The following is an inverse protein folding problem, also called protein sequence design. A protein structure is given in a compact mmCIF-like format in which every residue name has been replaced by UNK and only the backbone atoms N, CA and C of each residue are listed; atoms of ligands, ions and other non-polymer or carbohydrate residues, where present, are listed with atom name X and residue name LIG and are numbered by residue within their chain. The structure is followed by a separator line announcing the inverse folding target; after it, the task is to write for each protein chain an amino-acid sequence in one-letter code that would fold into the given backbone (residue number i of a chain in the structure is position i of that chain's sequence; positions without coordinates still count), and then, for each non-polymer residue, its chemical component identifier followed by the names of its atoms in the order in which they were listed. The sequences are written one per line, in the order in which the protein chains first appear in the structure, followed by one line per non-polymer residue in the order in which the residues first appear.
data_IF_417918003498
#
_entry.id   IF_417918003498
#
_cell.length_a   1.000
_cell.length_b   1.000
_cell.length_c   1.000
_cell.angle_alpha   90.00
_cell.angle_beta   90.00
_cell.angle_gamma   90.00
#
_symmetry.space_group_name_H-M   'P 1'
#
loop_
_entity.id
_entity.type
_entity.pdbx_description
1 polymer ?
#
# COMPACT_ATOMS: atom_id res chain seq x y z
N UNK A 1 2.55 8.74 -2.03
CA UNK A 1 0.82 7.89 -1.85
C UNK A 1 0.51 9.12 -3.12
N UNK A 2 0.82 10.19 -3.11
CA UNK A 2 -0.18 11.68 -4.12
C UNK A 2 0.53 11.15 -5.37
N UNK A 3 1.31 10.86 -5.45
CA UNK A 3 2.31 10.74 -6.67
C UNK A 3 1.50 8.85 -8.16
N UNK A 4 1.41 8.45 -7.10
CA UNK A 4 0.37 6.82 -7.75
C UNK A 4 -0.94 7.00 -7.47
N UNK A 5 -1.64 8.34 -7.03
CA UNK A 5 -3.01 8.49 -6.92
C UNK A 5 -3.02 9.11 -8.29
N UNK A 6 -2.10 9.91 -8.78
CA UNK A 6 -1.65 10.77 -9.70
C UNK A 6 -1.53 10.22 -11.20
N UNK A 7 -0.87 9.01 -10.94
CA UNK A 7 -0.61 8.55 -11.79
C UNK A 7 -1.66 7.66 -12.42
N UNK A 8 -2.41 6.93 -11.29
CA UNK A 8 -3.88 6.48 -11.92
C UNK A 8 -5.06 7.24 -12.62
N UNK A 9 -5.27 8.25 -12.01
CA UNK A 9 -6.43 9.26 -12.56
C UNK A 9 -5.81 9.46 -13.61
N UNK A 10 -4.78 9.87 -13.82
CA UNK A 10 -4.20 10.35 -15.42
C UNK A 10 -4.30 9.51 -16.64
N UNK A 11 -4.44 8.13 -16.38
CA UNK A 11 -5.02 7.34 -17.17
C UNK A 11 -6.40 7.58 -18.09
N UNK A 12 -7.54 7.98 -17.23
CA UNK A 12 -8.77 8.33 -17.52
C UNK A 12 -8.53 9.80 -18.20
N UNK A 13 -7.98 10.94 -17.66
CA UNK A 13 -7.96 12.24 -18.27
C UNK A 13 -7.40 12.11 -19.47
N UNK A 14 -6.39 10.87 -20.26
CA UNK A 14 -5.73 11.35 -21.13
C UNK A 14 -6.37 10.82 -22.15
N UNK A 15 -7.18 9.45 -21.94
CA UNK A 15 -8.19 8.74 -22.92
C UNK A 15 -9.25 9.95 -22.95
N UNK A 16 -9.94 10.45 -22.33
CA UNK A 16 -10.76 11.38 -22.40
C UNK A 16 -10.30 12.51 -23.67
N UNK A 17 -9.20 13.27 -23.12
CA UNK A 17 -8.33 14.17 -23.91
C UNK A 17 -8.22 13.95 -25.69
N UNK A 18 -7.75 12.37 -25.39
CA UNK A 18 -8.14 11.95 -26.75
C UNK A 18 -9.12 11.79 -27.69
N UNK A 19 -10.20 11.31 -26.82
CA UNK A 19 -11.50 11.32 -26.84
C UNK A 19 -12.17 12.63 -27.94
N UNK A 20 -11.72 13.32 -27.10
CA UNK A 20 -12.41 14.98 -27.32
C UNK A 20 -11.38 15.36 -28.42
N UNK A 21 -10.46 15.02 -29.38
CA UNK A 21 -9.37 15.59 -29.98
C UNK A 21 -8.20 16.73 -29.61
N UNK A 22 -8.05 16.54 -28.15
CA UNK A 22 -6.81 17.36 -27.50
C UNK A 22 -5.94 16.73 -27.36
N UNK A 23 -5.19 16.22 -28.64
CA UNK A 23 -3.93 15.52 -28.54
C UNK A 23 -2.97 16.10 -27.84
N UNK A 24 -2.84 17.54 -28.25
CA UNK A 24 -1.24 17.75 -27.43
C UNK A 24 -1.83 18.23 -25.84
N UNK A 25 -2.61 18.24 -25.75
CA UNK A 25 -3.26 17.65 -24.20
C UNK A 25 -2.87 16.71 -23.60
N UNK A 26 -2.82 15.34 -24.18
CA UNK A 26 -3.29 13.83 -24.14
C UNK A 26 -1.61 13.42 -24.09
N UNK A 27 -1.13 14.32 -25.10
CA UNK A 27 0.38 14.34 -25.07
C UNK A 27 1.64 14.52 -23.94
N UNK A 28 1.39 15.67 -23.50
CA UNK A 28 1.92 16.33 -22.61
C UNK A 28 1.74 15.35 -21.24
N UNK A 29 0.11 15.13 -21.12
CA UNK A 29 0.12 14.33 -19.82
C UNK A 29 0.72 13.02 -19.87
N UNK A 30 0.84 12.48 -21.36
CA UNK A 30 1.49 11.29 -21.29
C UNK A 30 2.88 11.64 -20.29
N UNK A 31 3.52 12.30 -21.51
CA UNK A 31 5.14 12.53 -20.86
C UNK A 31 5.40 12.73 -19.19
N UNK A 32 4.55 13.39 -18.78
CA UNK A 32 3.97 13.83 -17.51
C UNK A 32 4.16 12.59 -16.72
N UNK A 33 3.66 11.87 -16.87
CA UNK A 33 3.35 10.62 -16.06
C UNK A 33 4.28 9.47 -16.60
N UNK A 34 5.17 9.86 -17.81
CA UNK A 34 6.40 8.85 -17.86
C UNK A 34 7.54 9.44 -16.43
N UNK A 35 7.50 10.45 -16.89
CA UNK A 35 8.48 11.14 -16.13
C UNK A 35 7.99 10.78 -14.34
N UNK A 36 7.16 11.06 -14.13
CA UNK A 36 6.74 10.75 -12.20
C UNK A 36 6.86 9.37 -12.24
N UNK A 37 6.59 7.77 -12.76
CA UNK A 37 6.78 6.62 -13.13
C UNK A 37 8.12 6.54 -12.92
N UNK A 38 9.09 7.05 -14.02
CA UNK A 38 10.79 7.34 -13.52
C UNK A 38 11.30 7.35 -12.54
N UNK A 39 10.65 8.22 -11.94
CA UNK A 39 10.96 9.34 -10.71
C UNK A 39 10.75 8.50 -9.32
N UNK A 40 9.21 7.72 -9.45
CA UNK A 40 8.82 6.63 -8.40
C UNK A 40 10.40 5.48 -8.03
N UNK A 41 10.05 5.15 -9.58
CA UNK A 41 10.55 3.79 -9.29
C UNK A 41 12.22 4.02 -9.04
N UNK A 42 12.53 5.06 -9.20
CA UNK A 42 14.03 5.64 -8.72
C UNK A 42 14.29 6.05 -7.49
N UNK A 43 13.77 6.60 -7.07
CA UNK A 43 13.62 7.93 -6.10
C UNK A 43 13.09 7.41 -4.64
N UNK A 44 11.84 6.93 -4.91
CA UNK A 44 10.69 6.44 -3.95
C UNK A 44 11.28 5.01 -3.60
N UNK A 45 11.66 4.18 -4.37
CA UNK A 45 12.18 2.37 -3.99
C UNK A 45 13.28 2.66 -2.86
N UNK A 46 13.05 1.75 -2.18
CA UNK A 46 13.80 2.06 -0.50
C UNK A 46 14.65 0.21 -0.49
N UNK A 47 14.23 -0.42 -1.74
CA UNK A 47 14.86 -1.77 -1.62
C UNK A 47 13.99 -2.93 -1.13
N UNK A 48 12.82 -2.62 -0.62
CA UNK A 48 11.57 -3.40 0.11
C UNK A 48 10.81 -3.33 0.19
N UNK A 49 10.49 -1.46 -0.12
CA UNK A 49 8.84 -1.32 -0.12
C UNK A 49 9.34 0.38 -0.90
N UNK A 50 8.09 0.79 -0.85
CA UNK A 50 7.92 2.64 -1.06
C UNK A 50 8.05 3.45 -0.33
N UNK A 51 8.79 4.24 -0.08
CA UNK A 51 8.79 5.49 1.10
C UNK A 51 7.71 6.23 0.72
N UNK A 52 6.73 6.83 1.79
CA UNK A 52 5.78 7.43 1.51
C UNK A 52 6.16 9.05 1.18
N UNK A 53 6.74 9.82 1.20
CA UNK A 53 7.18 10.70 1.23
C UNK A 53 8.71 11.65 1.26
N UNK A 54 9.06 13.21 0.51
CA UNK A 54 10.42 13.41 0.96
C UNK A 54 9.92 14.98 1.69
N UNK A 55 10.81 15.51 2.94
CA UNK A 55 10.70 16.67 3.00
C UNK A 55 11.63 17.59 2.21
N UNK A 56 11.34 18.71 2.63
CA UNK A 56 11.77 19.92 1.63
C UNK A 56 13.81 19.62 1.62
N UNK A 57 14.56 18.84 2.76
CA UNK A 57 15.48 18.97 2.66
C UNK A 57 16.09 17.82 2.14
N UNK A 58 15.23 16.77 1.85
CA UNK A 58 15.16 15.54 0.77
C UNK A 58 15.51 14.50 1.65
N UNK A 59 15.08 15.08 2.93
CA UNK A 59 15.38 13.43 4.16
C UNK A 59 13.91 12.79 3.91
N UNK A 60 13.59 11.49 3.61
CA UNK A 60 13.01 10.36 3.27
C UNK A 60 11.96 10.29 4.52
N UNK A 61 10.52 10.20 4.36
CA UNK A 61 9.45 9.40 5.03
C UNK A 61 9.32 8.22 4.82
N UNK A 62 9.15 7.22 5.46
CA UNK A 62 9.32 5.78 5.41
C UNK A 62 10.17 5.29 4.54
N UNK A 63 11.36 5.18 4.95
CA UNK A 63 12.48 4.56 4.51
C UNK A 63 12.44 3.79 6.03
N UNK A 64 13.74 2.27 5.67
CA UNK A 64 13.76 1.73 6.29
C UNK A 64 15.15 2.21 7.08
N UNK A 65 15.86 3.41 6.51
CA UNK A 65 17.01 4.20 6.90
C UNK A 65 16.50 5.07 8.42
N UNK A 66 15.20 5.07 8.50
CA UNK A 66 14.78 5.98 9.69
C UNK A 66 14.91 5.21 11.26
N UNK A 67 14.29 6.00 11.52
CA UNK A 67 14.15 4.76 13.45
C UNK A 67 12.54 5.14 13.57
N UNK A 68 11.99 5.91 13.19
CA UNK A 68 10.84 6.33 13.36
C UNK A 68 10.28 6.16 12.14
N UNK A 69 8.53 5.54 11.90
CA UNK A 69 7.84 6.10 10.48
C UNK A 69 8.47 5.21 9.24
N UNK A 70 8.85 4.05 9.55
CA UNK A 70 9.91 3.53 8.63
C UNK A 70 9.57 2.46 7.64
N UNK A 71 7.70 2.47 7.46
CA UNK A 71 7.30 1.95 6.36
C UNK A 71 5.66 2.33 6.74
N UNK A 72 4.96 2.96 5.24
CA UNK A 72 3.84 3.32 5.40
C UNK A 72 2.49 2.88 4.84
N UNK A 73 1.60 2.12 5.15
CA UNK A 73 0.60 1.51 4.28
C UNK A 73 -0.13 2.15 3.00
N UNK A 74 -0.41 2.98 3.01
CA UNK A 74 -0.67 4.09 2.19
C UNK A 74 -0.17 4.08 0.53
N UNK A 75 1.36 4.46 0.88
CA UNK A 75 2.42 3.79 -0.25
C UNK A 75 2.60 2.78 -0.92
N UNK A 76 2.49 1.69 -0.18
CA UNK A 76 2.03 0.06 -0.40
C UNK A 76 1.12 0.03 -1.13
N UNK A 77 -0.08 0.45 -0.66
CA UNK A 77 -1.50 -0.24 -1.36
C UNK A 77 -1.43 1.14 -2.48
N UNK A 78 -0.69 1.93 -2.60
CA UNK A 78 -1.62 2.91 -4.02
C UNK A 78 -0.10 2.72 -4.78
N UNK A 79 0.94 1.99 -4.34
CA UNK A 79 1.73 0.93 -5.28
C UNK A 79 1.27 0.19 -6.26
N UNK A 80 0.28 -0.45 -5.66
CA UNK A 80 -0.51 -1.80 -6.26
C UNK A 80 -1.31 -1.04 -7.26
N UNK A 81 -2.87 -0.50 -6.40
CA UNK A 81 -3.80 0.01 -6.60
C UNK A 81 -3.49 0.72 -8.15
N UNK A 82 -2.85 2.15 -8.59
CA UNK A 82 -2.74 2.58 -9.53
C UNK A 82 -1.97 1.62 -10.52
N UNK A 83 -1.41 0.38 -10.63
CA UNK A 83 -1.10 -0.65 -11.45
C UNK A 83 0.58 -0.03 -12.18
N UNK A 84 1.09 0.75 -11.50
CA UNK A 84 2.28 1.77 -12.04
C UNK A 84 3.20 1.63 -11.79
N UNK A 85 3.06 0.65 -10.47
CA UNK A 85 4.95 0.08 -10.02
C UNK A 85 5.10 -1.35 -10.54
N UNK A 86 5.98 -2.15 -11.46
CA UNK A 86 6.21 -3.28 -11.64
C UNK A 86 5.67 -4.22 -10.38
N UNK A 87 5.15 -5.43 -10.83
CA UNK A 87 4.64 -5.71 -10.38
C UNK A 87 5.00 -7.01 -9.57
N UNK A 88 6.71 -7.24 -9.23
CA UNK A 88 7.59 -7.70 -8.23
C UNK A 88 8.03 -6.85 -7.23
N UNK A 89 8.13 -5.80 -7.63
CA UNK A 89 8.04 -4.34 -6.30
C UNK A 89 6.87 -4.48 -5.70
N UNK A 90 5.40 -4.69 -6.53
CA UNK A 90 4.19 -4.71 -5.83
C UNK A 90 4.29 -5.75 -4.73
N UNK A 91 4.29 -7.08 -5.54
CA UNK A 91 4.66 -8.12 -4.87
C UNK A 91 5.65 -7.64 -3.04
N UNK A 92 6.64 -7.29 -3.45
CA UNK A 92 7.41 -7.08 -2.43
C UNK A 92 7.17 -6.21 -1.29
N UNK A 93 6.43 -4.86 -1.69
CA UNK A 93 5.75 -4.02 -0.87
C UNK A 93 4.76 -4.35 0.12
N UNK A 94 3.63 -5.46 -0.51
CA UNK A 94 2.52 -5.74 0.18
C UNK A 94 3.43 -6.91 1.20
N UNK A 95 4.17 -8.04 1.04
CA UNK A 95 5.10 -8.67 1.98
C UNK A 95 5.66 -7.91 2.59
N UNK A 96 5.98 -6.73 2.55
CA UNK A 96 6.57 -5.77 3.68
C UNK A 96 5.33 -5.76 4.85
N UNK A 97 4.61 -4.87 4.28
CA UNK A 97 3.01 -4.76 4.77
C UNK A 97 2.26 -6.04 5.71
N UNK A 98 2.50 -7.28 5.09
CA UNK A 98 2.65 -8.46 6.15
C UNK A 98 3.60 -8.40 6.93
N UNK A 99 4.57 -8.20 6.91
CA UNK A 99 5.66 -8.28 8.06
C UNK A 99 5.92 -7.06 8.93
N UNK A 100 5.43 -6.05 8.61
CA UNK A 100 5.81 -5.01 9.31
C UNK A 100 4.54 -3.85 9.84
N UNK A 101 3.21 -4.45 9.35
CA UNK A 101 2.38 -3.58 9.71
C UNK A 101 1.11 -4.24 9.78
N UNK A 102 0.81 -5.36 9.42
CA UNK A 102 -0.33 -6.99 10.19
C UNK A 102 0.15 -7.04 11.59
N UNK A 103 -0.58 -7.28 12.33
CA UNK A 103 -0.74 -7.84 13.43
C UNK A 103 -1.49 -8.69 13.82
N UNK A 104 -1.82 -10.35 13.11
CA UNK A 104 -2.45 -11.22 13.25
C UNK A 104 -3.19 -11.69 14.84
N UNK A 105 -2.62 -11.57 15.99
CA UNK A 105 -2.51 -11.66 17.29
C UNK A 105 -3.71 -10.85 17.86
N UNK A 106 -3.85 -9.66 17.22
CA UNK A 106 -4.49 -8.29 17.67
C UNK A 106 -5.44 -7.71 16.68
N UNK A 107 -5.50 -8.54 15.41
CA UNK A 107 -6.31 -8.30 14.24
C UNK A 107 -5.74 -6.94 13.89
N UNK A 108 -4.82 -6.74 13.88
CA UNK A 108 -5.01 -4.73 13.70
C UNK A 108 -3.85 -4.80 12.27
N UNK A 109 -4.33 -3.81 11.73
CA UNK A 109 -3.54 -3.35 10.23
C UNK A 109 -2.80 -2.05 10.47
N UNK A 110 -1.99 -1.72 10.94
CA UNK A 110 -0.95 -0.25 10.93
C UNK A 110 -1.44 0.96 9.82
N UNK A 111 -1.23 2.17 10.15
CA UNK A 111 -0.69 2.83 8.99
C UNK A 111 0.69 2.84 8.85
N UNK A 112 1.21 3.02 10.00
CA UNK A 112 2.23 2.98 9.52
C UNK A 112 3.44 2.60 11.01
N UNK A 113 4.77 2.24 10.96
CA UNK A 113 5.49 1.85 12.26
C UNK A 113 7.15 2.24 11.70
N UNK A 114 8.00 2.37 13.03
CA UNK A 114 7.62 2.51 14.11
C UNK A 114 6.75 4.10 14.13
N UNK A 115 5.78 4.03 15.61
CA UNK A 115 4.67 5.79 15.56
C UNK A 115 5.75 6.82 15.69
N UNK A 116 5.56 7.63 15.24
CA UNK A 116 6.56 9.29 15.23
C UNK A 116 6.43 9.93 16.54
N UNK A 117 7.14 9.90 17.31
CA UNK A 117 7.88 11.10 18.54
C UNK A 117 8.39 11.94 18.19
N UNK A 118 9.62 11.43 18.00
CA UNK A 118 10.95 12.39 17.73
C UNK A 118 11.26 12.64 16.35
N UNK A 119 10.42 12.08 15.47
CA UNK A 119 11.33 12.06 13.98
C UNK A 119 11.54 13.43 13.65
N UNK A 120 12.61 14.01 13.07
CA UNK A 120 13.37 15.42 12.72
C UNK A 120 13.39 14.85 11.00
N UNK A 121 12.88 15.67 10.16
CA UNK A 121 11.71 16.87 10.41
C UNK A 121 11.05 16.44 10.90
N UNK A 122 10.00 17.17 11.39
CA UNK A 122 8.79 17.08 12.11
C UNK A 122 7.70 16.13 10.79
N UNK A 123 7.01 15.36 11.34
CA UNK A 123 5.80 15.17 10.54
C UNK A 123 4.65 15.91 10.49
N UNK A 124 4.42 17.35 11.11
CA UNK A 124 3.45 18.06 11.26
C UNK A 124 2.25 16.93 12.07
N UNK A 125 1.13 17.39 11.66
CA UNK A 125 -0.12 17.05 12.97
C UNK A 125 -0.22 15.59 12.79
N UNK A 126 0.26 14.68 12.02
CA UNK A 126 1.01 13.14 12.44
C UNK A 126 1.55 12.87 13.62
N UNK A 127 2.63 13.71 14.10
CA UNK A 127 3.37 13.17 15.11
C UNK A 127 3.06 13.87 16.28
N UNK A 128 1.88 14.79 16.12
CA UNK A 128 2.00 15.58 17.27
C UNK A 128 0.42 14.33 18.12
N UNK A 129 -0.09 13.89 17.07
CA UNK A 129 -0.96 13.00 17.73
C UNK A 129 0.01 11.83 18.38
N UNK A 130 -0.61 11.46 19.87
CA UNK A 130 -0.03 9.88 20.56
C UNK A 130 0.16 9.05 19.66
N UNK A 131 1.10 7.90 19.66
CA UNK A 131 1.39 6.76 19.09
C UNK A 131 0.57 5.69 19.08
N UNK A 132 -0.01 5.61 18.12
CA UNK A 132 -1.11 4.32 18.18
C UNK A 132 -2.35 4.90 17.47
N UNK A 133 -2.27 6.27 18.14
CA UNK A 133 -3.74 7.43 17.48
C UNK A 133 -4.00 7.83 16.35
N UNK A 134 -4.68 7.60 15.14
CA UNK A 134 -5.14 8.02 14.30
C UNK A 134 -4.08 7.49 13.30
N UNK A 135 -3.66 9.06 12.65
CA UNK A 135 -2.61 8.37 11.52
C UNK A 135 -1.19 8.54 12.21
N UNK A 136 -1.03 8.26 13.17
CA UNK A 136 0.44 8.22 13.99
C UNK A 136 0.39 6.61 14.36
N UNK A 137 0.20 5.52 13.69
CA UNK A 137 0.83 3.89 13.74
C UNK A 137 -0.77 3.70 14.40
N UNK A 138 -1.48 4.25 13.97
CA UNK A 138 -3.00 3.73 14.42
C UNK A 138 -3.43 2.43 13.59
N UNK A 139 -4.90 2.08 13.96
CA UNK A 139 -5.66 1.43 12.88
C UNK A 139 -6.06 2.78 11.99
N UNK A 140 -5.75 2.87 10.36
CA UNK A 140 -6.43 3.58 9.63
C UNK A 140 -7.34 3.33 8.78
N UNK A 141 -8.85 2.86 9.11
CA UNK A 141 -9.72 2.31 8.17
C UNK A 141 -9.39 2.54 6.84
N UNK A 142 -9.36 3.75 6.62
CA UNK A 142 -9.14 4.35 4.96
C UNK A 142 -7.93 3.92 4.35
N UNK A 143 -6.59 3.94 5.06
CA UNK A 143 -5.33 3.16 4.38
C UNK A 143 -5.94 1.65 4.11
N UNK A 144 -6.60 0.85 5.97
CA UNK A 144 -6.41 -0.09 5.79
C UNK A 144 -7.42 -1.11 4.80
N UNK A 145 -8.61 0.02 4.02
CA UNK A 145 -9.70 -0.79 3.30
C UNK A 145 -8.79 -0.87 1.61
N UNK A 146 -7.78 0.60 1.32
CA UNK A 146 -6.68 0.84 0.28
C UNK A 146 -5.96 -0.88 0.07
N UNK A 147 -5.71 -1.10 1.26
CA UNK A 147 -5.02 -2.43 1.49
C UNK A 147 -5.43 -3.67 1.54
N UNK A 148 -7.03 -3.73 1.90
CA UNK A 148 -7.89 -4.79 1.19
C UNK A 148 -8.02 -5.24 -0.48
N UNK A 149 -8.42 -3.56 -0.93
CA UNK A 149 -8.21 -3.88 -2.65
C UNK A 149 -6.86 -4.13 -2.91
N UNK A 150 -5.70 -3.53 -2.74
CA UNK A 150 -4.37 -3.78 -2.92
C UNK A 150 -4.26 -5.57 -2.90
N UNK A 151 -4.81 -6.04 -2.26
CA UNK A 151 -4.24 -7.27 -1.53
C UNK A 151 -4.84 -8.13 -2.58
N UNK A 152 -6.42 -7.86 -3.14
CA UNK A 152 -7.37 -8.60 -4.24
C UNK A 152 -6.80 -8.43 -5.43
N UNK A 153 -6.41 -6.60 -5.47
CA UNK A 153 -5.68 -6.98 -7.18
C UNK A 153 -4.10 -8.04 -7.30
N UNK A 154 -3.55 -7.90 -6.45
CA UNK A 154 -2.94 -8.86 -6.44
C UNK A 154 -3.17 -10.20 -6.47
N UNK A 155 -3.91 -10.52 -6.10
CA UNK A 155 -4.59 -12.10 -5.95
C UNK A 155 -5.14 -12.36 -7.32
N UNK A 156 -5.65 -11.34 -7.75
CA UNK A 156 -6.68 -11.64 -8.91
C UNK A 156 -5.60 -12.08 -9.83
N UNK A 157 -4.51 -11.03 -10.06
CA UNK A 157 -3.05 -11.06 -11.31
C UNK A 157 -2.41 -12.42 -10.60
N UNK A 158 -2.15 -12.88 -9.96
CA UNK A 158 -1.39 -13.99 -9.97
C UNK A 158 -2.37 -15.14 -10.17
N UNK A 159 -3.71 -15.44 -9.76
CA UNK A 159 -4.85 -16.36 -10.79
C UNK A 159 -4.61 -16.53 -11.83
N UNK A 160 -4.68 -15.34 -12.45
CA UNK A 160 -4.52 -14.94 -13.90
C UNK A 160 -3.55 -14.87 -14.27
N UNK A 161 -2.62 -14.47 -14.19
CA UNK A 161 -0.92 -14.49 -15.06
C UNK A 161 -0.25 -15.55 -14.98
N UNK A 162 -0.56 -16.22 -14.01
CA UNK A 162 0.23 -17.63 -14.17
C UNK A 162 -0.34 -18.91 -14.95
N UNK A 163 -1.74 -18.63 -15.53
CA UNK A 163 -2.73 -19.27 -16.68
C UNK A 163 -2.27 -18.61 -17.88
N UNK A 164 -0.90 -17.28 -18.31
CA UNK A 164 -0.71 -17.49 -19.25
C UNK A 164 1.03 -17.87 -19.92
N UNK A 165 0.93 -18.60 -19.14
CA UNK A 165 2.66 -19.15 -18.97
C UNK A 165 2.96 -20.54 -18.82
N UNK A 166 2.50 -21.40 -20.00
CA UNK A 166 2.54 -23.24 -20.01
C UNK A 166 3.46 -23.94 -18.80
N UNK A 167 2.33 -24.69 -18.23
CA UNK A 167 3.16 -26.34 -18.03
C UNK A 167 4.09 -26.72 -17.30
N UNK A 168 4.11 -26.42 -15.97
CA UNK A 168 4.58 -27.77 -15.49
C UNK A 168 3.65 -27.70 -13.77
N UNK A 169 2.70 -28.92 -13.36
CA UNK A 169 2.27 -29.53 -12.41
C UNK A 169 2.89 -29.80 -11.32
N UNK A 170 4.26 -30.12 -11.38
CA UNK A 170 4.85 -31.28 -10.71
C UNK A 170 6.02 -30.52 -9.59
N UNK A 171 6.51 -29.38 -9.45
CA UNK A 171 7.34 -28.83 -8.73
C UNK A 171 7.38 -27.46 -8.15
N UNK A 172 6.02 -27.44 -7.62
CA UNK A 172 5.87 -26.29 -6.35
C UNK A 172 6.10 -26.78 -4.97
N UNK A 173 6.81 -26.30 -4.09
CA UNK A 173 6.89 -26.60 -2.78
C UNK A 173 5.46 -26.23 -1.79
N UNK A 174 4.66 -27.80 -1.43
CA UNK A 174 3.89 -26.74 -0.56
C UNK A 174 4.31 -26.02 0.44
N UNK A 175 4.99 -24.63 0.68
CA UNK A 175 4.59 -24.02 1.43
C UNK A 175 3.06 -23.05 2.18
N UNK A 176 3.06 -24.01 3.46
CA UNK A 176 1.51 -23.40 3.76
C UNK A 176 1.01 -21.87 3.10
N UNK A 177 0.67 -21.65 2.03
CA UNK A 177 0.10 -20.57 1.15
C UNK A 177 -1.03 -20.58 1.95
N UNK A 178 -1.60 -19.59 3.23
CA UNK A 178 -2.21 -19.12 2.85
C UNK A 178 -2.80 -18.53 1.52
N UNK A 179 -4.05 -18.99 0.97
CA UNK A 179 -4.26 -18.58 -0.17
C UNK A 179 -4.70 -17.29 -0.68
N UNK A 180 -3.81 -16.81 -1.80
CA UNK A 180 -3.97 -15.57 -1.88
C UNK A 180 -5.26 -14.87 -1.71
N UNK A 181 -6.25 -15.52 -1.89
CA UNK A 181 -7.51 -14.95 -2.12
C UNK A 181 -8.16 -14.76 -0.75
N UNK A 182 -7.20 -15.34 0.64
CA UNK A 182 -7.93 -15.26 1.75
C UNK A 182 -7.39 -14.40 3.18
N UNK A 183 -6.11 -13.72 1.61
CA UNK A 183 -5.24 -12.51 2.28
C UNK A 183 -6.29 -10.88 2.28
N UNK A 184 -6.77 -10.78 1.26
CA UNK A 184 -7.77 -9.51 1.64
C UNK A 184 -9.02 -9.68 2.54
N UNK A 185 -9.26 -10.98 2.61
CA UNK A 185 -10.91 -11.39 3.58
C UNK A 185 -10.30 -11.19 4.77
N UNK A 186 -8.93 -11.45 5.30
CA UNK A 186 -8.33 -11.48 6.24
C UNK A 186 -7.97 -9.96 7.04
N UNK A 187 -7.60 -9.06 6.27
CA UNK A 187 -7.60 -7.56 6.14
C UNK A 187 -8.65 -6.71 6.38
N UNK A 188 -9.84 -7.87 5.77
CA UNK A 188 -11.30 -6.99 5.68
C UNK A 188 -11.45 -7.36 7.44
N UNK A 189 -11.29 -8.70 7.86
CA UNK A 189 -12.14 -8.94 8.85
C UNK A 189 -11.52 -8.13 10.20
N UNK A 190 -9.91 -7.59 9.92
CA UNK A 190 -9.62 -6.61 10.73
C UNK A 190 -10.36 -5.39 10.90
N UNK A 191 -10.71 -5.14 9.73
CA UNK A 191 -11.38 -3.79 9.72
C UNK A 191 -12.72 -3.62 10.10
N UNK A 192 -14.03 -5.12 10.15
CA UNK A 192 -15.14 -5.06 9.87
C UNK A 192 -15.38 -4.81 11.34
N UNK A 193 -16.56 -4.31 11.84
CA UNK A 193 -16.78 -3.98 13.51
C UNK A 193 -17.74 -5.54 13.96
N UNK A 194 -18.12 -6.15 12.96
CA UNK A 194 -18.98 -7.51 13.08
C UNK A 194 -17.99 -8.77 14.29
N UNK A 195 -16.88 -8.55 12.55
CA UNK A 195 -15.59 -9.23 13.45
C UNK A 195 -15.14 -8.89 14.40
N UNK A 196 -15.02 -7.76 14.85
CA UNK A 196 -13.96 -6.90 15.55
C UNK A 196 -14.75 -7.77 17.07
N UNK A 197 -15.94 -7.11 16.96
CA UNK A 197 -16.84 -7.49 18.04
C UNK A 197 -16.66 -9.43 18.79
N UNK A 198 -16.19 -10.00 17.87
CA UNK A 198 -16.24 -11.71 18.10
C UNK A 198 -14.67 -11.35 18.40
N UNK A 199 -13.95 -10.85 18.24
CA UNK A 199 -12.26 -10.96 18.68
C UNK A 199 -12.06 -11.00 20.13
N UNK A 200 -11.33 -12.42 20.61
CA UNK A 200 -11.38 -12.49 21.65
C UNK A 200 -10.86 -11.09 22.85
N UNK A 201 -9.95 -10.14 22.11
CA UNK A 201 -9.15 -9.39 22.76
C UNK A 201 -10.07 -7.74 22.90
N UNK A 202 -11.26 -7.92 21.68
CA UNK A 202 -11.73 -6.30 21.63
C UNK A 202 -13.64 -6.94 21.54
N UNK A 203 -13.96 -7.73 22.05
CA UNK A 203 -15.20 -8.31 21.49
C UNK A 203 -15.87 -7.62 22.97
N UNK A 204 -15.39 -7.33 24.08
CA UNK A 204 -16.04 -6.66 25.21
C UNK A 204 -16.18 -4.80 24.96
N UNK A 205 -15.18 -4.39 23.73
CA UNK A 205 -15.69 -2.97 23.56
C UNK A 205 -16.53 -2.85 22.30
N UNK A 206 -16.76 -3.59 21.59
CA UNK A 206 -17.84 -3.23 20.25
C UNK A 206 -19.03 -4.73 20.69
N UNK A 207 -19.19 -5.47 21.46
CA UNK A 207 -20.18 -6.29 21.89
C UNK A 207 -20.91 -6.02 22.69
N UNK A 208 -20.98 -4.07 23.27
CA UNK A 208 -21.59 -3.60 24.67
C UNK A 208 -23.04 -2.61 23.77
#
# INVERSE_FOLDING_TARGET
GLAWFLLDIAVDWIALARARGDTARAERWQAACTGWRTALHNEAWDGGWYQRAFFDDGTALGSHARTEGRIDLIAQAWAVLSGAAPVERQRTAMQAVQAHLVHDDSGLLQLLTPPLRHAEPSAGYIQAYPPGVRENAGQYSHAGVWAVMAAAALAVHDQYGENSSENNPENSPKAAHVSAVDLPYRYFTYLSPAHRAQHPRWGLVYGA
#
